data_IF_774616026805
#
_entry.id   IF_774616026805
#
_cell.length_a   1.000
_cell.length_b   1.000
_cell.length_c   1.000
_cell.angle_alpha   90.00
_cell.angle_beta   90.00
_cell.angle_gamma   90.00
#
_symmetry.space_group_name_H-M   'P 1'
#
loop_
_entity.id
_entity.type
_entity.pdbx_description
1 polymer ?
#
# COMPACT_ATOMS: atom_id res chain seq x y z
N UNK A 1 15.05 53.52 -10.13
CA UNK A 1 14.83 52.78 -8.83
C UNK A 1 13.50 52.66 -9.04
N UNK A 2 12.25 52.56 -9.81
CA UNK A 2 11.07 52.25 -9.97
C UNK A 2 11.05 50.98 -10.67
N UNK A 3 11.90 50.77 -11.89
CA UNK A 3 12.00 49.79 -12.86
C UNK A 3 12.68 48.49 -12.29
N UNK A 4 13.54 49.05 -11.41
CA UNK A 4 14.26 47.74 -10.80
C UNK A 4 13.17 46.86 -9.58
N UNK A 5 12.42 47.32 -9.39
CA UNK A 5 11.53 46.83 -8.10
C UNK A 5 10.63 46.30 -9.06
N UNK A 6 9.57 46.93 -10.28
CA UNK A 6 8.49 45.94 -10.63
C UNK A 6 9.26 44.86 -11.67
N UNK A 7 10.81 45.07 -11.86
CA UNK A 7 11.06 43.25 -12.15
C UNK A 7 11.25 42.48 -11.32
N UNK A 8 11.87 43.08 -10.21
CA UNK A 8 11.83 42.06 -8.85
C UNK A 8 10.87 41.31 -8.08
N UNK A 9 9.82 42.19 -8.46
CA UNK A 9 8.33 41.93 -8.22
C UNK A 9 7.82 40.87 -9.18
N UNK A 10 7.96 40.99 -10.55
CA UNK A 10 7.23 40.10 -11.84
C UNK A 10 8.20 38.76 -11.35
N UNK A 11 9.56 39.11 -11.21
CA UNK A 11 10.11 37.75 -11.14
C UNK A 11 9.82 36.76 -10.11
N UNK A 12 9.29 37.23 -8.71
CA UNK A 12 9.01 36.89 -7.72
C UNK A 12 7.63 36.19 -8.20
N UNK A 13 6.39 36.78 -8.51
CA UNK A 13 5.25 36.25 -8.57
C UNK A 13 5.28 35.02 -9.77
N UNK A 14 6.24 35.32 -10.84
CA UNK A 14 6.36 34.28 -11.62
C UNK A 14 7.09 32.82 -10.99
N UNK A 15 8.26 33.32 -9.99
CA UNK A 15 8.68 32.41 -9.20
C UNK A 15 7.68 31.55 -8.36
N UNK A 16 6.85 32.00 -8.00
CA UNK A 16 5.29 31.67 -6.86
C UNK A 16 4.55 31.20 -7.67
N UNK A 17 4.24 31.38 -8.99
CA UNK A 17 3.49 31.05 -9.97
C UNK A 17 3.56 29.21 -10.30
N UNK A 18 5.02 29.33 -10.94
CA UNK A 18 5.78 27.77 -10.62
C UNK A 18 5.67 26.94 -9.93
N UNK A 19 5.74 27.53 -8.65
CA UNK A 19 5.88 26.56 -7.65
C UNK A 19 4.08 26.00 -7.39
N UNK A 20 3.20 27.03 -7.32
CA UNK A 20 1.92 26.57 -7.35
C UNK A 20 1.60 25.47 -8.13
N UNK A 21 2.04 25.41 -9.38
CA UNK A 21 1.82 24.66 -10.45
C UNK A 21 2.07 23.13 -10.17
N UNK A 22 3.43 22.76 -10.00
CA UNK A 22 4.37 21.89 -9.26
C UNK A 22 3.39 21.49 -8.21
N UNK A 23 2.95 21.95 -7.23
CA UNK A 23 1.96 21.18 -6.06
C UNK A 23 0.89 20.84 -6.49
N UNK A 24 0.35 21.26 -7.67
CA UNK A 24 -0.83 20.83 -8.34
C UNK A 24 -0.99 19.79 -9.29
N UNK A 25 0.22 19.74 -9.60
CA UNK A 25 0.71 18.35 -10.52
C UNK A 25 0.88 17.41 -9.64
N UNK A 26 1.81 16.91 -8.57
CA UNK A 26 1.80 16.38 -7.83
C UNK A 26 0.55 16.20 -6.80
N UNK A 27 -0.03 16.77 -6.63
CA UNK A 27 -2.12 16.81 -6.34
C UNK A 27 -2.53 15.89 -6.94
N UNK A 28 -3.29 15.74 -8.14
CA UNK A 28 -3.25 14.84 -9.30
C UNK A 28 -3.20 13.83 -9.61
N UNK A 29 -1.54 13.59 -9.18
CA UNK A 29 -1.35 11.98 -9.37
C UNK A 29 -1.24 11.15 -8.60
N UNK A 30 -1.70 11.74 -6.72
CA UNK A 30 -1.76 10.89 -5.86
C UNK A 30 -3.90 11.28 -5.97
N UNK A 31 -4.50 11.37 -6.71
CA UNK A 31 -5.71 10.80 -6.61
C UNK A 31 -6.00 9.19 -6.36
N UNK A 32 -7.55 9.42 -5.47
CA UNK A 32 -7.73 8.39 -4.98
C UNK A 32 -8.45 7.59 -6.71
N UNK A 33 -7.78 6.23 -6.63
CA UNK A 33 -8.00 5.16 -7.48
C UNK A 33 -8.69 3.82 -7.30
N UNK A 34 -9.21 3.47 -7.94
CA UNK A 34 -9.99 2.14 -7.62
C UNK A 34 -9.62 1.23 -8.22
N UNK A 35 -9.82 -0.49 -7.60
CA UNK A 35 -9.72 -1.53 -8.19
C UNK A 35 -11.15 -2.37 -7.75
N UNK A 36 -11.61 -2.52 -8.51
CA UNK A 36 -13.30 -3.16 -8.57
C UNK A 36 -13.92 -2.56 -7.15
N UNK A 37 -14.31 -3.04 -6.47
CA UNK A 37 -15.34 -2.16 -5.28
C UNK A 37 -14.14 -1.63 -4.29
N UNK A 38 -12.41 -1.55 -3.88
CA UNK A 38 -11.83 -0.92 -3.01
C UNK A 38 -11.41 0.43 -4.03
N UNK A 39 -11.76 1.74 -3.00
CA UNK A 39 -11.32 2.57 -3.08
C UNK A 39 -9.93 2.73 -2.35
N UNK A 40 -8.89 3.11 -3.33
CA UNK A 40 -7.38 3.05 -2.64
C UNK A 40 -7.06 4.55 -2.97
N UNK A 41 -6.56 4.56 -1.37
CA UNK A 41 -6.04 6.28 -1.30
C UNK A 41 -4.99 5.96 -0.19
N UNK A 42 -4.35 7.07 0.44
CA UNK A 42 -3.32 7.10 1.05
C UNK A 42 -3.76 6.24 2.48
N UNK A 43 -3.36 5.59 3.00
CA UNK A 43 -1.63 5.67 3.00
C UNK A 43 -1.26 4.32 2.03
N UNK A 44 -2.11 3.57 1.47
CA UNK A 44 -2.08 2.47 0.09
C UNK A 44 -2.11 3.22 -1.05
N UNK A 45 -0.95 2.75 -1.89
CA UNK A 45 -1.55 3.31 -3.57
C UNK A 45 -1.29 2.02 -4.49
N UNK A 46 -1.36 2.66 -5.80
CA UNK A 46 -1.68 1.38 -6.74
C UNK A 46 -1.19 1.24 -7.61
N UNK A 47 -0.04 0.16 -7.48
CA UNK A 47 1.00 0.26 -8.72
C UNK A 47 0.58 0.12 -9.83
N UNK A 48 1.21 0.88 -10.62
CA UNK A 48 1.26 1.18 -12.47
C UNK A 48 0.27 2.22 -12.59
N UNK A 49 -0.33 2.75 -11.69
CA UNK A 49 -1.45 3.73 -11.82
C UNK A 49 -1.46 4.87 -10.76
N UNK A 50 -0.33 5.04 -10.02
CA UNK A 50 -0.02 5.98 -9.12
C UNK A 50 1.87 5.32 -9.01
N UNK A 51 2.52 6.96 -8.59
CA UNK A 51 3.68 7.06 -8.16
C UNK A 51 3.67 6.30 -6.96
N UNK A 52 5.38 6.11 -6.85
CA UNK A 52 5.20 5.45 -5.00
C UNK A 52 5.12 6.61 -3.62
N UNK A 53 5.65 7.98 -4.47
CA UNK A 53 5.43 8.71 -3.42
C UNK A 53 3.75 9.35 -2.46
N UNK A 54 2.79 8.16 -3.65
CA UNK A 54 1.24 8.81 -3.17
C UNK A 54 0.88 8.07 -2.10
N UNK A 55 2.00 6.71 -1.16
CA UNK A 55 1.64 6.26 0.00
C UNK A 55 2.72 5.72 0.60
N UNK A 56 2.99 4.98 1.95
CA UNK A 56 3.88 4.44 2.29
C UNK A 56 4.35 3.46 1.52
N UNK A 57 5.98 3.15 1.53
CA UNK A 57 6.32 2.16 1.16
C UNK A 57 6.18 0.89 2.04
N UNK A 58 5.70 -0.17 1.15
CA UNK A 58 5.17 -1.80 1.64
C UNK A 58 3.74 -1.10 2.01
N UNK A 59 3.14 -0.25 1.40
CA UNK A 59 1.76 -0.05 1.57
C UNK A 59 1.47 -0.12 0.19
N UNK A 60 1.73 -0.81 -0.92
CA UNK A 60 1.49 -0.98 -2.37
C UNK A 60 0.52 -1.95 -2.45
N UNK A 61 -0.44 -1.79 -3.40
CA UNK A 61 -1.44 -2.59 -3.69
C UNK A 61 -1.72 -3.23 -5.51
N UNK A 62 -1.32 -3.94 -6.03
CA UNK A 62 -1.88 -4.00 -7.16
C UNK A 62 -3.34 -4.75 -7.79
N UNK A 63 -3.73 -4.30 -8.59
CA UNK A 63 -4.95 -4.87 -9.64
C UNK A 63 -4.84 -6.16 -10.42
N UNK A 64 -4.84 -6.80 -9.82
CA UNK A 64 -4.77 -8.61 -10.55
C UNK A 64 -6.20 -9.12 -10.95
N UNK A 65 -6.58 -9.04 -12.20
CA UNK A 65 -8.21 -9.43 -12.73
C UNK A 65 -9.28 -8.83 -11.90
N UNK A 66 -9.30 -7.83 -11.78
CA UNK A 66 -10.42 -7.06 -10.77
C UNK A 66 -10.36 -7.06 -9.11
N UNK A 67 -9.30 -7.80 -8.64
CA UNK A 67 -9.35 -8.09 -7.16
C UNK A 67 -7.75 -7.39 -7.15
N UNK A 68 -8.17 -7.34 -5.57
CA UNK A 68 -6.76 -6.02 -4.98
C UNK A 68 -6.17 -7.03 -4.27
N UNK A 69 -4.54 -6.87 -4.56
CA UNK A 69 -3.61 -7.74 -3.87
C UNK A 69 -2.50 -6.81 -3.22
N UNK A 70 -2.56 -7.32 -1.85
CA UNK A 70 -1.39 -7.11 -0.94
C UNK A 70 0.00 -8.30 -1.67
N UNK A 71 1.13 -7.95 -1.50
CA UNK A 71 2.08 -8.73 -1.60
C UNK A 71 3.00 -8.81 -0.51
N UNK A 72 3.27 -9.48 0.33
CA UNK A 72 4.51 -9.56 1.39
C UNK A 72 5.52 -9.59 1.01
N UNK A 73 6.86 -9.63 1.95
CA UNK A 73 7.99 -10.41 1.62
C UNK A 73 7.93 -11.63 1.72
N UNK A 74 8.99 -12.20 0.48
CA UNK A 74 8.92 -13.62 0.16
C UNK A 74 7.42 -13.96 -0.80
N UNK A 75 7.34 -12.99 -1.74
CA UNK A 75 6.46 -13.04 -2.41
C UNK A 75 5.12 -13.72 -1.85
N UNK A 76 4.34 -13.53 -0.59
CA UNK A 76 3.28 -14.15 -0.23
C UNK A 76 2.00 -13.08 -1.03
N UNK A 77 1.20 -13.50 -1.42
CA UNK A 77 0.42 -12.79 -2.45
C UNK A 77 -1.07 -12.78 -0.90
N UNK A 78 -1.64 -12.19 -0.60
CA UNK A 78 -2.90 -11.95 0.13
C UNK A 78 -3.91 -11.56 -0.96
N UNK A 79 -5.31 -11.70 -1.17
CA UNK A 79 -6.40 -10.54 -1.35
C UNK A 79 -7.34 -9.86 -0.65
N UNK A 80 -7.22 -8.47 -1.10
CA UNK A 80 -7.73 -6.92 0.15
C UNK A 80 -9.19 -7.90 0.11
N UNK A 81 -9.34 -8.20 1.22
CA UNK A 81 -11.65 -8.63 1.60
C UNK A 81 -12.33 -7.35 1.72
N UNK A 82 -11.58 -6.26 2.71
CA UNK A 82 -11.79 -4.76 2.87
C UNK A 82 -10.88 -3.83 2.90
N UNK A 83 -10.63 -2.54 2.87
CA UNK A 83 -10.39 -1.86 4.06
C UNK A 83 -10.96 -0.54 4.29
N UNK A 84 -10.85 -0.38 5.53
CA UNK A 84 -11.78 0.11 6.64
C UNK A 84 -10.55 1.52 7.04
N UNK A 85 -10.56 2.33 6.27
CA UNK A 85 -9.44 4.07 6.57
C UNK A 85 -10.45 4.40 7.66
N UNK A 86 -11.44 4.36 8.48
CA UNK A 86 -11.76 5.32 9.39
C UNK A 86 -11.40 4.31 10.60
N UNK A 87 -10.92 2.90 10.53
CA UNK A 87 -10.95 2.11 11.61
C UNK A 87 -9.43 1.73 11.49
N UNK A 88 -9.02 2.04 10.47
CA UNK A 88 -7.68 1.84 9.84
C UNK A 88 -7.09 0.48 10.12
N UNK A 89 -7.84 -0.05 9.34
CA UNK A 89 -7.77 -1.38 9.63
C UNK A 89 -7.80 -2.15 7.87
N UNK A 90 -6.91 -3.08 7.58
CA UNK A 90 -7.32 -3.60 6.19
C UNK A 90 -7.43 -5.71 6.79
N UNK A 91 -8.39 -5.70 6.01
CA UNK A 91 -9.11 -7.33 5.73
C UNK A 91 -8.19 -7.83 4.63
N UNK A 92 -7.29 -8.94 4.78
CA UNK A 92 -6.85 -9.81 4.26
C UNK A 92 -7.14 -11.21 4.18
N UNK A 93 -7.22 -12.08 2.82
CA UNK A 93 -7.80 -13.23 2.61
C UNK A 93 -6.95 -14.09 1.91
N UNK A 94 -6.64 -15.55 2.22
CA UNK A 94 -5.55 -16.19 0.85
C UNK A 94 -6.61 -16.73 0.52
N UNK A 95 -7.27 -17.13 -0.95
CA UNK A 95 -8.49 -17.63 -1.60
C UNK A 95 -8.15 -19.14 -1.52
N UNK A 96 -6.58 -19.91 -2.19
CA UNK A 96 -6.21 -20.93 -2.11
C UNK A 96 -5.45 -21.86 -0.65
N UNK A 97 -6.01 -20.75 0.30
CA UNK A 97 -5.91 -21.80 1.71
C UNK A 97 -4.43 -22.01 1.95
N UNK A 98 -3.04 -21.59 1.18
CA UNK A 98 -2.17 -21.95 1.15
C UNK A 98 -0.64 -21.14 2.43
N UNK A 99 -1.73 -20.17 2.93
CA UNK A 99 -1.04 -19.22 3.79
C UNK A 99 -0.43 -20.06 4.80
N UNK A 100 -0.85 -21.48 5.83
CA UNK A 100 -0.48 -21.98 6.31
C UNK A 100 0.78 -22.81 6.34
N UNK A 101 0.96 -23.33 5.07
CA UNK A 101 2.36 -23.38 4.37
C UNK A 101 3.51 -22.62 4.01
N UNK A 102 2.98 -20.92 4.22
CA UNK A 102 3.68 -20.10 4.09
C UNK A 102 4.13 -19.33 5.55
N UNK A 103 3.13 -19.81 6.39
CA UNK A 103 3.58 -18.17 7.88
C UNK A 103 4.67 -19.09 8.09
N UNK A 104 5.21 -20.56 7.82
CA UNK A 104 6.70 -20.82 9.11
C UNK A 104 7.71 -19.99 8.19
N UNK A 105 7.89 -19.63 7.01
CA UNK A 105 8.66 -18.86 6.26
C UNK A 105 8.38 -17.47 6.22
N UNK A 106 6.87 -16.90 7.05
CA UNK A 106 6.96 -15.89 6.83
C UNK A 106 7.31 -14.93 8.22
N UNK A 107 8.52 -14.00 7.50
CA UNK A 107 9.36 -13.27 8.87
C UNK A 107 8.41 -11.43 8.26
N UNK A 108 7.39 -11.49 9.53
CA UNK A 108 6.42 -10.39 9.43
C UNK A 108 7.09 -9.08 9.84
N UNK A 109 9.30 -9.51 10.42
CA UNK A 109 9.28 -8.43 10.97
C UNK A 109 9.96 -7.25 10.08
N UNK A 110 10.38 -8.50 8.69
CA UNK A 110 10.46 -7.34 7.67
C UNK A 110 9.36 -6.75 6.87
N UNK A 111 8.16 -6.85 7.43
CA UNK A 111 6.81 -6.23 6.68
C UNK A 111 6.69 -4.91 7.27
N UNK A 112 6.48 -4.08 6.87
CA UNK A 112 6.37 -2.19 6.77
C UNK A 112 5.27 -2.36 8.27
N UNK A 113 4.57 -3.30 7.92
CA UNK A 113 3.03 -3.19 9.20
C UNK A 113 3.69 -3.59 10.67
N UNK A 114 4.76 -3.85 10.70
CA UNK A 114 5.59 -4.12 12.38
C UNK A 114 5.61 -2.77 13.13
N UNK A 115 6.24 -1.81 12.15
CA UNK A 115 7.07 -0.87 12.62
C UNK A 115 5.53 0.12 13.42
N UNK A 116 4.30 -0.50 13.98
CA UNK A 116 3.30 -0.06 14.44
C UNK A 116 2.44 1.12 15.21
N UNK A 117 4.22 1.31 15.90
CA UNK A 117 3.65 3.35 16.61
C UNK A 117 4.20 4.29 15.53
N UNK A 118 4.48 4.10 14.41
CA UNK A 118 4.76 5.46 13.40
C UNK A 118 4.00 4.80 12.00
N UNK A 119 3.21 3.57 11.78
CA UNK A 119 2.12 3.43 10.27
C UNK A 119 0.96 3.93 11.05
N UNK A 120 0.50 4.38 9.65
CA UNK A 120 -1.52 4.57 9.92
C UNK A 120 -2.51 3.51 9.84
N UNK A 121 -1.47 2.39 10.00
CA UNK A 121 -2.68 0.99 9.88
C UNK A 121 -1.98 -0.10 10.44
N UNK A 122 -2.75 -0.65 11.59
CA UNK A 122 -1.92 -2.01 12.29
C UNK A 122 -2.29 -3.24 11.73
N UNK A 123 -1.64 -4.09 12.15
CA UNK A 123 -2.03 -5.11 11.79
C UNK A 123 -3.11 -5.81 13.04
N UNK A 124 -4.05 -5.93 13.37
CA UNK A 124 -5.19 -6.83 14.09
C UNK A 124 -5.02 -7.87 14.23
N UNK A 125 -4.17 -9.13 14.80
CA UNK A 125 -4.01 -10.45 14.72
C UNK A 125 -5.50 -10.19 15.35
N UNK A 126 -6.13 -11.14 15.19
CA UNK A 126 -7.40 -12.08 15.63
C UNK A 126 -6.59 -12.98 16.17
N UNK A 127 -6.21 -13.04 17.67
CA UNK A 127 -5.65 -13.92 18.08
C UNK A 127 -6.49 -15.88 17.81
N UNK A 128 -6.56 -15.95 16.44
CA UNK A 128 -6.19 -17.52 16.12
C UNK A 128 -4.53 -18.28 16.56
N UNK A 129 -4.86 -18.86 17.59
CA UNK A 129 -3.63 -19.66 17.99
C UNK A 129 -3.74 -20.61 16.85
N UNK A 130 -2.90 -20.33 15.89
CA UNK A 130 -2.47 -22.08 15.10
C UNK A 130 -1.20 -23.42 15.74
N UNK A 131 -2.15 -24.47 15.63
CA UNK A 131 -0.97 -25.33 16.12
C UNK A 131 -0.59 -25.72 15.09
N UNK A 132 0.39 -25.44 14.48
CA UNK A 132 1.29 -26.16 13.25
C UNK A 132 1.58 -27.56 13.75
N UNK A 133 1.35 -28.32 12.80
CA UNK A 133 1.91 -29.85 13.27
C UNK A 133 2.74 -30.16 11.75
N UNK A 134 3.73 -30.84 12.17
CA UNK A 134 5.04 -31.23 11.14
C UNK A 134 4.74 -32.67 11.10
N UNK A 135 3.60 -32.95 9.70
CA UNK A 135 2.95 -34.64 9.65
C UNK A 135 4.45 -35.01 8.75
N UNK A 136 4.87 -35.80 8.86
CA UNK A 136 6.25 -36.69 8.34
C UNK A 136 5.72 -37.20 6.42
N UNK A 137 4.25 -37.29 6.47
CA UNK A 137 4.07 -36.96 5.31
C UNK A 137 3.56 -36.15 4.31
N UNK A 138 4.08 -36.03 2.97
CA UNK A 138 4.42 -35.21 1.91
C UNK A 138 2.80 -34.48 1.62
N UNK A 139 1.87 -33.87 2.13
CA UNK A 139 0.98 -33.18 1.58
C UNK A 139 1.50 -32.34 0.32
N UNK A 140 0.78 -33.26 -0.64
CA UNK A 140 0.92 -32.34 -1.97
C UNK A 140 -0.03 -31.59 -2.28
N UNK A 141 0.18 -30.33 -1.20
CA UNK A 141 -1.04 -29.43 -1.55
C UNK A 141 -0.15 -28.41 -2.87
N UNK A 142 -0.17 -28.46 -4.45
CA UNK A 142 0.03 -27.69 -4.41
C UNK A 142 -0.23 -26.13 -4.95
N UNK A 143 0.52 -25.22 -4.17
CA UNK A 143 -0.18 -23.90 -4.04
C UNK A 143 0.98 -23.07 -5.00
N UNK A 144 0.22 -23.24 -6.30
CA UNK A 144 0.63 -22.44 -7.20
C UNK A 144 0.13 -21.00 -7.41
N UNK A 145 1.00 -19.91 -7.51
CA UNK A 145 0.56 -18.81 -7.98
C UNK A 145 0.92 -18.74 -9.61
#
# INVERSE_FOLDING_TARGET
MESFFKNAVFLFCFLFVAKVAELQDAKDECQTKKCNHHTIRFPFWLTGQQPEHCGYHGFELSCEDKQTVLELPWNVKLFVKRIDYKAKRIQLYDPQGCLPLQLPNLNLSASPFQYLRQTPFSFNYAESKYNLFNCSREATVACGY
#
